data_IF_405277478707
#
_entry.id   IF_405277478707
#
_cell.length_a   1.000
_cell.length_b   1.000
_cell.length_c   1.000
_cell.angle_alpha   90.00
_cell.angle_beta   90.00
_cell.angle_gamma   90.00
#
_symmetry.space_group_name_H-M   'P 1'
#
loop_
_entity.id
_entity.type
_entity.pdbx_description
1 polymer ?
#
# COMPACT_ATOMS: atom_id res chain seq x y z
N UNK A 1 -21.95 7.75 35.77
CA UNK A 1 -21.38 7.16 35.41
C UNK A 1 -21.22 7.42 34.86
N UNK A 2 -21.51 7.54 35.72
CA UNK A 2 -20.79 7.64 35.06
C UNK A 2 -20.46 7.41 34.90
N UNK A 3 -20.63 8.08 34.70
CA UNK A 3 -20.26 7.86 33.86
C UNK A 3 -19.88 7.90 33.80
N UNK A 4 -19.80 8.49 33.81
CA UNK A 4 -19.71 8.27 33.09
C UNK A 4 -19.20 8.72 32.68
N UNK A 5 -19.64 8.84 33.38
CA UNK A 5 -19.88 8.64 32.72
C UNK A 5 -19.28 9.03 32.66
N UNK A 6 -19.13 9.46 32.68
CA UNK A 6 -18.96 9.20 31.60
C UNK A 6 -18.31 8.95 30.83
N UNK A 7 -18.49 9.48 31.13
CA UNK A 7 -18.61 9.26 30.66
C UNK A 7 -18.34 9.42 30.04
N UNK A 8 -18.68 9.58 29.48
CA UNK A 8 -18.44 9.39 29.51
C UNK A 8 -17.78 9.56 28.24
N UNK A 9 -17.88 10.06 29.16
CA UNK A 9 -17.98 9.67 29.04
C UNK A 9 -17.74 9.92 27.97
N UNK A 10 -17.92 9.84 28.35
CA UNK A 10 -17.24 9.68 28.24
C UNK A 10 -17.22 9.50 27.39
N UNK A 11 -17.54 9.66 28.01
CA UNK A 11 -17.64 9.21 27.13
C UNK A 11 -16.75 9.54 27.16
N UNK A 12 -16.72 9.98 27.43
CA UNK A 12 -16.82 9.31 27.23
C UNK A 12 -16.39 9.85 26.68
N UNK A 13 -16.87 9.82 26.90
CA UNK A 13 -16.21 9.11 26.45
C UNK A 13 -15.39 9.60 26.47
N UNK A 14 -15.89 10.14 27.02
CA UNK A 14 -15.22 9.34 27.14
C UNK A 14 -14.53 9.34 26.81
N UNK A 15 -14.95 10.00 26.99
CA UNK A 15 -14.60 9.86 27.34
C UNK A 15 -13.44 9.83 27.18
N UNK A 16 -13.45 10.23 27.66
CA UNK A 16 -13.07 9.34 27.65
C UNK A 16 -12.09 9.12 28.00
N UNK A 17 -12.45 9.36 27.90
CA UNK A 17 -11.38 8.65 28.43
C UNK A 17 -10.82 9.68 28.28
N UNK A 18 -11.39 9.35 28.10
CA UNK A 18 -10.18 8.90 28.67
C UNK A 18 -9.83 8.72 28.39
N UNK A 19 -9.69 9.15 28.94
CA UNK A 19 -9.41 8.46 29.37
C UNK A 19 -8.98 8.38 28.87
N UNK A 20 -9.03 8.23 28.63
CA UNK A 20 -8.18 7.96 28.43
C UNK A 20 -8.11 7.74 27.62
N UNK A 21 -7.89 7.81 27.92
CA UNK A 21 -7.64 7.55 27.39
C UNK A 21 -7.32 7.17 26.91
N UNK A 22 -7.06 6.42 27.20
CA UNK A 22 -7.02 5.88 26.68
C UNK A 22 -5.95 5.42 25.84
N UNK A 23 -5.25 4.92 26.65
CA UNK A 23 -4.65 4.69 25.41
C UNK A 23 -4.16 3.62 25.00
N UNK A 24 -4.51 3.75 24.19
CA UNK A 24 -4.31 2.15 23.57
C UNK A 24 -2.89 1.98 23.36
N UNK A 25 -2.86 0.60 22.91
CA UNK A 25 -1.31 0.55 22.45
C UNK A 25 -1.04 0.81 20.93
N UNK A 26 0.17 1.18 20.95
CA UNK A 26 0.01 1.67 20.43
C UNK A 26 0.83 1.27 18.93
N UNK A 27 0.21 0.70 17.98
CA UNK A 27 0.94 0.47 17.20
C UNK A 27 1.62 1.46 15.90
N UNK A 28 3.56 1.39 15.95
CA UNK A 28 3.88 2.86 15.36
C UNK A 28 3.12 3.13 13.87
N UNK A 29 2.61 4.67 14.12
CA UNK A 29 1.79 5.16 12.85
C UNK A 29 2.77 4.92 11.66
N UNK A 30 2.12 4.96 10.31
CA UNK A 30 2.89 4.87 9.56
C UNK A 30 3.39 6.44 8.92
N UNK A 31 4.95 6.65 8.54
CA UNK A 31 4.83 7.98 8.67
C UNK A 31 4.20 8.85 8.03
N UNK A 32 4.59 10.27 7.79
CA UNK A 32 3.87 11.25 7.08
C UNK A 32 4.78 11.44 5.84
N UNK A 33 6.31 11.23 5.87
CA UNK A 33 7.29 11.40 4.77
C UNK A 33 7.72 9.78 4.44
N UNK A 34 8.18 9.50 3.18
CA UNK A 34 8.73 8.10 3.32
C UNK A 34 9.22 8.03 2.26
N UNK A 35 11.15 7.85 2.47
CA UNK A 35 11.87 8.17 1.55
C UNK A 35 12.12 6.67 1.04
N UNK A 36 11.83 6.07 -0.41
CA UNK A 36 12.00 5.17 -0.99
C UNK A 36 13.55 4.80 -1.80
N UNK A 37 13.92 5.50 -1.36
CA UNK A 37 15.62 5.63 -2.19
C UNK A 37 16.56 4.56 -1.35
N UNK A 38 16.21 4.01 -0.61
CA UNK A 38 17.27 2.79 -0.15
C UNK A 38 16.63 1.73 -0.91
N UNK A 39 15.36 1.70 -1.23
CA UNK A 39 15.13 0.73 -1.98
C UNK A 39 15.16 0.65 -3.65
N UNK A 40 15.77 -0.89 -3.71
CA UNK A 40 16.11 -1.40 -5.26
C UNK A 40 15.67 -1.27 -6.50
N UNK A 41 15.87 -1.02 -7.36
CA UNK A 41 14.76 -1.01 -8.76
C UNK A 41 13.89 -2.18 -8.64
N UNK A 42 15.00 -3.81 -8.53
CA UNK A 42 14.30 -4.86 -8.06
C UNK A 42 13.10 -5.41 -7.32
N UNK A 43 12.09 -5.83 -7.38
CA UNK A 43 11.08 -5.69 -6.51
C UNK A 43 9.84 -4.92 -6.98
N UNK A 44 10.18 -3.90 -8.15
CA UNK A 44 9.06 -2.97 -9.00
C UNK A 44 8.24 -3.98 -9.75
N UNK A 45 7.33 -3.56 -10.06
CA UNK A 45 6.14 -3.43 -11.58
C UNK A 45 5.85 -2.40 -11.82
N UNK A 46 6.64 -1.56 -12.56
CA UNK A 46 5.87 -0.75 -13.39
C UNK A 46 4.75 -1.04 -14.29
N UNK A 47 3.77 -0.19 -14.04
CA UNK A 47 2.95 -0.46 -15.47
C UNK A 47 2.21 1.02 -15.50
N UNK A 48 1.15 1.31 -16.25
CA UNK A 48 0.12 2.73 -16.62
C UNK A 48 0.91 3.29 -17.54
N UNK A 49 1.15 4.19 -17.68
CA UNK A 49 1.56 5.79 -18.44
C UNK A 49 3.22 5.93 -17.81
N UNK A 50 3.73 5.36 -19.21
CA UNK A 50 5.13 6.06 -18.56
C UNK A 50 5.48 7.70 -18.30
N UNK A 51 4.50 8.18 -18.94
CA UNK A 51 5.01 10.05 -19.23
C UNK A 51 4.04 10.13 -18.28
N UNK A 52 3.25 9.58 -16.96
CA UNK A 52 2.33 10.25 -16.04
C UNK A 52 3.03 10.48 -15.05
N UNK A 53 2.83 11.32 -13.75
CA UNK A 53 2.94 11.09 -12.58
C UNK A 53 3.47 9.76 -11.84
N UNK A 54 4.26 9.43 -11.01
CA UNK A 54 4.39 8.65 -10.35
C UNK A 54 3.83 8.61 -9.40
N UNK A 55 3.41 7.39 -9.04
CA UNK A 55 3.12 6.94 -7.84
C UNK A 55 3.32 5.36 -7.04
N UNK A 56 4.08 5.25 -6.31
CA UNK A 56 4.38 3.94 -5.78
C UNK A 56 3.43 3.55 -4.71
N UNK A 57 3.17 2.29 -5.40
CA UNK A 57 2.30 1.58 -4.11
C UNK A 57 2.93 0.03 -3.26
N UNK A 58 2.80 -0.37 -2.03
CA UNK A 58 2.60 -0.99 -1.52
C UNK A 58 1.63 -2.69 -1.27
N UNK A 59 2.05 -2.86 -1.52
CA UNK A 59 0.39 -4.09 -2.08
C UNK A 59 0.66 -5.59 -1.64
N UNK A 60 -0.28 -5.87 -1.53
CA UNK A 60 -0.87 -7.32 -1.62
C UNK A 60 -1.58 -7.80 -2.07
N UNK A 61 -1.58 -8.94 -3.31
CA UNK A 61 -2.18 -9.41 -4.10
C UNK A 61 -3.92 -10.35 -3.36
N UNK A 62 -3.48 -10.86 -2.15
CA UNK A 62 -4.76 -10.83 -1.57
C UNK A 62 -5.72 -9.59 -0.79
N UNK A 63 -5.25 -8.58 -0.70
CA UNK A 63 -6.16 -7.20 -0.47
C UNK A 63 -7.06 -7.19 -1.40
N UNK A 64 -8.28 -6.82 -0.42
CA UNK A 64 -9.25 -6.54 -1.15
C UNK A 64 -9.60 -4.70 -1.91
N UNK A 65 -8.66 -4.23 -0.76
CA UNK A 65 -8.60 -2.64 -0.89
C UNK A 65 -7.52 -2.64 -2.53
N UNK A 66 -6.44 -3.40 -2.37
CA UNK A 66 -5.19 -2.98 -3.23
C UNK A 66 -6.08 -3.41 -4.57
N UNK A 67 -6.42 -4.14 -4.73
CA UNK A 67 -7.78 -4.75 -5.98
C UNK A 67 -8.26 -3.28 -6.81
N UNK A 68 -9.13 -2.64 -5.43
CA UNK A 68 -10.08 -1.68 -5.56
C UNK A 68 -9.24 -0.66 -6.24
N UNK A 69 -8.01 -0.32 -5.54
CA UNK A 69 -6.97 1.07 -6.19
C UNK A 69 -6.47 0.46 -7.38
N UNK A 70 -6.16 -0.67 -7.58
CA UNK A 70 -5.43 -1.06 -9.11
C UNK A 70 -6.57 -0.54 -10.01
N UNK A 71 -7.86 -0.96 -9.52
CA UNK A 71 -9.15 -0.55 -11.04
C UNK A 71 -9.09 1.12 -10.87
N UNK A 72 -8.67 1.71 -9.69
CA UNK A 72 -8.92 3.22 -9.83
C UNK A 72 -7.50 3.76 -10.39
N UNK A 73 -6.44 3.02 -10.55
CA UNK A 73 -5.24 3.96 -10.52
C UNK A 73 -5.15 3.51 -12.53
N UNK A 74 -5.56 2.15 -12.69
CA UNK A 74 -5.83 1.45 -14.10
C UNK A 74 -6.68 2.81 -15.26
N UNK A 75 -7.75 3.99 -14.53
CA UNK A 75 -8.07 4.86 -15.37
C UNK A 75 -7.79 6.33 -14.57
N UNK A 76 -6.72 6.19 -14.45
CA UNK A 76 -5.38 7.70 -13.61
C UNK A 76 -5.02 8.02 -15.15
N UNK A 77 -3.96 8.85 -15.32
CA UNK A 77 -3.06 9.10 -16.45
C UNK A 77 -1.46 9.06 -15.46
N UNK A 78 -1.37 7.98 -14.85
CA UNK A 78 0.19 7.72 -13.90
C UNK A 78 0.64 6.71 -14.03
N UNK A 79 1.99 6.95 -13.39
CA UNK A 79 2.97 5.76 -13.79
C UNK A 79 3.03 4.70 -12.17
N UNK A 80 2.61 3.68 -12.36
CA UNK A 80 2.41 3.31 -11.30
C UNK A 80 3.95 2.21 -10.79
N UNK A 81 4.44 2.15 -9.52
CA UNK A 81 5.38 1.80 -9.11
C UNK A 81 4.94 0.88 -8.05
N UNK A 82 4.42 -0.45 -8.25
CA UNK A 82 4.11 -1.24 -7.68
C UNK A 82 4.82 -2.48 -6.78
N UNK A 83 4.85 -2.62 -5.56
CA UNK A 83 6.03 -2.91 -5.12
C UNK A 83 5.05 -3.86 -4.12
N UNK A 84 5.33 -5.44 -4.63
CA UNK A 84 4.28 -6.28 -3.62
C UNK A 84 5.12 -6.33 -1.82
N UNK A 85 4.09 -6.96 -1.24
CA UNK A 85 4.58 -7.65 0.12
C UNK A 85 3.56 -8.00 0.77
N UNK A 86 3.50 -9.13 1.14
CA UNK A 86 3.06 -10.48 1.66
C UNK A 86 2.68 -10.06 2.95
N UNK A 87 1.84 -9.48 3.16
CA UNK A 87 1.00 -8.59 4.85
C UNK A 87 -0.30 -9.61 4.96
N UNK A 88 -0.57 -9.92 4.02
CA UNK A 88 -1.45 -11.29 3.69
C UNK A 88 -1.31 -12.34 3.39
N UNK A 89 0.12 -13.04 3.46
CA UNK A 89 0.39 -14.29 2.71
C UNK A 89 0.72 -14.43 1.60
N UNK A 90 0.38 -13.29 0.23
CA UNK A 90 0.23 -13.58 -0.82
C UNK A 90 2.07 -13.82 -1.58
N UNK A 91 3.38 -14.02 -1.05
CA UNK A 91 4.29 -14.12 -1.77
C UNK A 91 4.24 -15.22 -2.74
N UNK A 92 3.54 -15.96 -2.97
CA UNK A 92 3.91 -16.93 -3.54
C UNK A 92 3.15 -16.72 -4.88
N UNK A 93 1.65 -16.04 -4.80
CA UNK A 93 1.56 -15.45 -6.06
C UNK A 93 2.26 -14.29 -6.75
N UNK A 94 3.59 -13.19 -5.39
CA UNK A 94 3.89 -12.26 -5.75
C UNK A 94 5.19 -12.57 -6.76
N UNK A 95 5.31 -13.93 -6.03
CA UNK A 95 6.98 -14.25 -7.02
C UNK A 95 6.38 -15.04 -8.60
N UNK A 96 5.72 -15.38 -8.53
CA UNK A 96 4.56 -16.01 -10.27
C UNK A 96 4.99 -14.73 -10.64
N UNK A 97 4.05 -13.65 -10.36
CA UNK A 97 3.48 -12.38 -11.26
C UNK A 97 5.15 -11.65 -11.30
N UNK A 98 6.10 -11.87 -10.56
CA UNK A 98 7.21 -10.97 -10.67
C UNK A 98 8.04 -11.90 -11.57
N UNK A 99 7.90 -13.07 -11.91
CA UNK A 99 8.77 -14.10 -12.87
C UNK A 99 7.99 -14.26 -14.06
N UNK A 100 7.02 -13.76 -14.00
CA UNK A 100 6.32 -13.78 -15.57
C UNK A 100 6.86 -13.09 -16.70
N UNK A 101 6.49 -13.49 -17.62
CA UNK A 101 7.49 -12.99 -18.94
C UNK A 101 6.64 -11.24 -19.08
N UNK A 102 5.54 -11.02 -18.69
CA UNK A 102 4.94 -9.89 -18.79
C UNK A 102 4.43 -9.64 -17.09
N UNK A 103 4.85 -8.97 -16.71
CA UNK A 103 4.61 -8.68 -15.19
C UNK A 103 3.79 -7.66 -15.20
N UNK A 104 3.11 -6.70 -16.02
CA UNK A 104 2.05 -5.87 -15.92
C UNK A 104 0.77 -7.17 -16.62
N UNK A 105 0.69 -7.69 -17.18
CA UNK A 105 -0.43 -8.56 -17.86
C UNK A 105 -0.48 -9.40 -16.54
N UNK A 106 0.36 -10.02 -16.08
CA UNK A 106 0.19 -11.12 -14.81
C UNK A 106 -0.37 -10.36 -13.18
N UNK A 107 0.18 -9.06 -13.29
CA UNK A 107 -0.58 -8.41 -11.85
C UNK A 107 -1.58 -8.01 -12.28
N UNK A 108 -2.01 -7.65 -13.10
CA UNK A 108 -3.63 -7.33 -14.00
C UNK A 108 -4.22 -8.85 -13.70
N UNK A 109 -4.16 -9.68 -13.73
CA UNK A 109 -4.45 -11.37 -13.86
C UNK A 109 -5.20 -11.68 -12.51
N UNK A 110 -3.91 -11.54 -11.83
CA UNK A 110 -4.03 -11.59 -10.63
C UNK A 110 -4.84 -10.81 -9.29
N UNK A 111 -5.08 -9.70 -9.37
CA UNK A 111 -6.02 -9.11 -9.05
C UNK A 111 -7.50 -9.18 -10.10
N UNK A 112 -7.57 -9.95 -10.89
CA UNK A 112 -8.72 -10.64 -11.24
C UNK A 112 -9.04 -11.64 -10.94
N UNK A 113 -8.20 -12.33 -9.98
CA UNK A 113 -8.99 -13.80 -9.68
C UNK A 113 -8.04 -14.69 -10.35
N UNK A 114 -7.51 -14.80 -11.64
CA UNK A 114 -6.99 -15.66 -11.86
C UNK A 114 -5.49 -16.49 -11.56
N UNK A 115 -5.65 -17.77 -11.47
CA UNK A 115 -4.52 -18.38 -11.40
C UNK A 115 -3.48 -18.06 -12.38
N UNK A 116 -2.12 -17.49 -11.47
CA UNK A 116 -0.82 -17.31 -12.25
C UNK A 116 -0.07 -18.45 -11.92
N UNK A 117 0.04 -19.43 -12.83
CA UNK A 117 1.20 -20.33 -13.18
C UNK A 117 2.51 -20.07 -12.78
N UNK A 118 2.92 -21.21 -12.29
CA UNK A 118 4.22 -21.05 -11.79
C UNK A 118 5.50 -21.36 -13.14
N UNK A 119 5.59 -20.06 -13.34
CA UNK A 119 6.80 -19.79 -14.78
C UNK A 119 8.62 -19.90 -14.28
N UNK A 120 9.15 -19.60 -15.45
CA UNK A 120 10.61 -20.05 -14.87
C UNK A 120 10.73 -19.17 -13.33
N UNK A 121 12.17 -19.71 -12.80
CA UNK A 121 12.57 -18.97 -11.49
C UNK A 121 13.39 -17.91 -11.97
N UNK A 122 13.22 -16.96 -11.53
CA UNK A 122 14.04 -15.66 -11.31
C UNK A 122 14.68 -14.83 -10.21
N UNK A 123 15.04 -13.59 -10.17
CA UNK A 123 15.73 -13.31 -8.75
C UNK A 123 14.33 -12.48 -8.03
N UNK A 124 14.17 -13.12 -6.84
CA UNK A 124 13.49 -12.37 -6.16
C UNK A 124 13.59 -11.41 -5.23
N UNK A 125 14.79 -11.35 -5.00
CA UNK A 125 15.59 -10.35 -3.96
C UNK A 125 15.28 -8.96 -3.64
N UNK A 126 14.50 -8.24 -5.02
CA UNK A 126 13.60 -7.21 -4.69
C UNK A 126 12.87 -7.19 -4.06
N UNK A 127 11.81 -8.58 -4.63
CA UNK A 127 10.34 -8.42 -3.16
C UNK A 127 11.11 -8.55 -1.89
N UNK A 128 12.13 -9.46 -1.60
CA UNK A 128 12.79 -9.49 0.19
C UNK A 128 12.86 -8.42 0.39
N UNK A 129 13.54 -7.41 -0.75
CA UNK A 129 13.84 -5.89 -0.22
C UNK A 129 12.50 -5.15 0.37
N UNK A 130 11.86 -5.29 -0.50
CA UNK A 130 10.27 -4.54 -0.43
C UNK A 130 9.94 -5.03 1.50
N UNK A 131 9.75 -6.46 1.33
CA UNK A 131 9.18 -7.16 2.76
C UNK A 131 10.06 -6.26 3.87
N UNK A 132 11.50 -6.47 3.65
CA UNK A 132 12.23 -5.44 5.00
C UNK A 132 11.97 -4.31 4.62
N UNK A 133 11.87 -3.61 3.59
CA UNK A 133 11.27 -1.95 4.07
C UNK A 133 10.33 -2.13 4.42
N UNK A 134 8.96 -2.63 3.94
CA UNK A 134 7.93 -2.10 5.04
C UNK A 134 7.96 -2.81 6.67
N UNK A 135 8.38 -3.74 6.83
CA UNK A 135 8.96 -4.34 8.27
C UNK A 135 9.79 -3.23 9.04
N UNK A 136 10.98 -2.49 8.30
CA UNK A 136 11.47 -1.78 8.88
C UNK A 136 10.59 0.10 9.28
N UNK A 137 10.14 0.24 8.17
CA UNK A 137 9.33 1.57 8.32
C UNK A 137 7.85 1.08 8.99
N UNK A 138 7.62 0.07 9.41
CA UNK A 138 6.23 -0.06 10.08
C UNK A 138 5.15 -0.08 8.98
N UNK A 139 5.11 -0.63 7.98
CA UNK A 139 3.70 -0.70 6.78
C UNK A 139 3.53 -1.92 7.32
N UNK A 140 2.11 -2.05 8.19
CA UNK A 140 1.90 -3.54 8.36
C UNK A 140 0.52 -3.69 7.60
N UNK A 141 -0.12 -2.99 6.83
CA UNK A 141 -1.52 -2.83 6.04
C UNK A 141 -0.89 -2.82 5.05
N UNK A 142 -2.13 -2.75 3.54
CA UNK A 142 -2.05 -2.40 2.35
C UNK A 142 -3.23 -1.62 1.77
N UNK A 143 -3.46 -0.99 0.99
CA UNK A 143 -2.63 -0.50 0.38
C UNK A 143 -1.47 0.68 1.04
N UNK A 144 -0.55 0.33 0.56
CA UNK A 144 0.80 1.97 1.06
C UNK A 144 0.77 2.72 -0.19
N UNK A 145 0.53 4.47 -0.23
CA UNK A 145 0.41 4.99 -1.54
C UNK A 145 1.50 6.02 -1.03
N UNK A 146 2.72 6.20 -1.99
CA UNK A 146 3.82 7.12 -1.73
C UNK A 146 3.62 7.97 -2.53
N UNK A 147 3.36 8.87 -2.25
CA UNK A 147 3.63 10.37 -3.95
C UNK A 147 5.06 10.52 -4.44
N UNK A 148 5.18 11.19 -5.13
CA UNK A 148 6.71 11.57 -5.49
C UNK A 148 7.56 12.34 -4.57
N UNK A 149 6.89 13.18 -3.95
CA UNK A 149 7.73 13.73 -2.46
C UNK A 149 7.56 13.56 -1.12
N UNK A 150 7.14 12.46 -1.38
CA UNK A 150 7.22 11.23 -0.06
C UNK A 150 5.94 11.00 0.71
N UNK A 151 5.48 11.98 0.31
CA UNK A 151 4.14 12.30 1.29
C UNK A 151 3.25 10.36 1.03
N UNK A 152 2.47 10.52 1.99
CA UNK A 152 1.97 8.68 2.08
C UNK A 152 0.30 9.13 2.63
N UNK A 153 -0.40 7.76 2.03
CA UNK A 153 -1.60 7.83 2.34
C UNK A 153 -1.98 6.34 2.95
N UNK A 154 -2.23 5.60 3.75
CA UNK A 154 -2.93 4.54 3.58
C UNK A 154 -4.28 4.29 3.52
N UNK A 155 -4.04 3.20 3.14
CA UNK A 155 -5.38 2.34 2.74
C UNK A 155 -6.05 3.36 1.35
N UNK A 156 -6.89 2.50 0.77
CA UNK A 156 -7.82 3.14 -0.47
C UNK A 156 -7.73 4.97 -0.57
N UNK A 157 -8.29 4.74 -1.63
CA UNK A 157 -8.95 6.24 -1.88
C UNK A 157 -9.62 6.20 -3.06
N UNK A 158 -10.43 7.01 -3.16
CA UNK A 158 -11.32 7.25 -4.92
C UNK A 158 -10.32 8.04 -5.32
N UNK A 159 -10.62 8.21 -6.76
CA UNK A 159 -10.08 8.89 -7.88
C UNK A 159 -9.79 9.81 -7.73
N UNK A 160 -10.80 10.80 -7.59
CA UNK A 160 -11.24 12.16 -7.44
C UNK A 160 -10.41 12.76 -6.01
N UNK A 161 -10.36 12.00 -5.32
CA UNK A 161 -9.14 12.42 -4.31
C UNK A 161 -7.89 12.03 -4.07
N UNK A 162 -7.54 11.09 -5.26
CA UNK A 162 -6.18 11.19 -5.67
C UNK A 162 -5.45 11.92 -6.23
N UNK A 163 -6.31 12.36 -7.96
CA UNK A 163 -6.51 13.37 -8.55
C UNK A 163 -5.84 14.04 -8.13
N UNK A 164 -6.38 15.14 -6.76
CA UNK A 164 -6.27 15.88 -6.33
C UNK A 164 -5.08 16.16 -5.11
N UNK A 165 -4.74 14.96 -4.71
CA UNK A 165 -3.72 14.80 -3.80
C UNK A 165 -2.35 14.96 -4.48
N UNK A 166 -2.08 14.14 -5.95
CA UNK A 166 -1.15 14.07 -6.86
C UNK A 166 -0.62 15.36 -7.01
N UNK A 167 -1.37 16.59 -6.79
CA UNK A 167 -1.07 17.79 -7.78
C UNK A 167 -0.21 18.19 -6.36
N UNK A 168 -0.69 18.08 -5.47
CA UNK A 168 0.20 18.22 -4.08
C UNK A 168 1.25 18.03 -4.07
N UNK A 169 2.02 17.48 -5.21
CA UNK A 169 3.31 16.88 -5.18
C UNK A 169 4.01 17.51 -6.72
N UNK A 170 3.56 18.12 -7.08
CA UNK A 170 3.77 18.60 -8.51
C UNK A 170 4.60 19.70 -8.20
N UNK A 171 5.71 19.93 -8.57
CA UNK A 171 6.25 21.66 -8.15
C UNK A 171 6.71 22.47 -9.66
#
# INVERSE_FOLDING_TARGET
>A
AAANAGGEDDTSQLAAATPGRVEKPVRPATPQKLSLAELPRDGAIVWGNPSGQTITVFTDFRCGYCRALTSVLKDMNVRVVERPISVLGSRDVADRVYCARNREAALHAAYAGEEIKAGPSCNTSGLDANEAFAHRHGLSGTPVIVRGDGAVIEGYRPRAFLENWLKGGQS
#
